data_IF_750777203570
#
_entry.id   IF_750777203570
#
_cell.length_a   1.000
_cell.length_b   1.000
_cell.length_c   1.000
_cell.angle_alpha   90.00
_cell.angle_beta   90.00
_cell.angle_gamma   90.00
#
_symmetry.space_group_name_H-M   'P 1'
#
loop_
_entity.id
_entity.type
_entity.pdbx_description
1 polymer ?
#
# COMPACT_ATOMS: atom_id res chain seq x y z
N UNK A 1 1.26 -6.03 -10.84
CA UNK A 1 -0.31 -5.16 -11.11
C UNK A 1 -0.77 -5.57 -12.45
N UNK A 2 -2.04 -5.50 -11.98
CA UNK A 2 -2.72 -6.01 -13.18
C UNK A 2 -3.25 -5.02 -14.65
N UNK A 3 -2.70 -4.97 -15.25
CA UNK A 3 -2.65 -3.79 -16.32
C UNK A 3 -3.45 -3.56 -17.47
N UNK A 4 -4.76 -4.79 -16.93
CA UNK A 4 -5.76 -5.07 -17.76
C UNK A 4 -5.93 -5.87 -19.26
N UNK A 5 -7.29 -6.12 -19.66
CA UNK A 5 -7.26 -7.42 -20.31
C UNK A 5 -6.24 -7.37 -21.31
N UNK A 6 -5.61 -8.83 -21.66
CA UNK A 6 -4.51 -8.98 -22.52
C UNK A 6 -3.18 -9.02 -22.00
N UNK A 7 -2.80 -8.12 -21.17
CA UNK A 7 -1.43 -7.56 -20.55
C UNK A 7 -1.35 -8.71 -19.57
N UNK A 8 0.05 -9.39 -19.61
CA UNK A 8 0.62 -10.10 -18.46
C UNK A 8 0.83 -9.22 -17.05
N UNK A 9 0.50 -9.95 -15.73
CA UNK A 9 0.70 -8.91 -14.51
C UNK A 9 2.30 -8.48 -14.78
N UNK A 10 2.83 -7.26 -14.16
CA UNK A 10 3.52 -6.93 -14.16
C UNK A 10 4.17 -7.53 -12.38
N UNK A 11 5.23 -8.06 -12.09
CA UNK A 11 5.45 -8.44 -11.26
C UNK A 11 7.16 -8.43 -10.37
N UNK A 12 7.46 -7.78 -9.52
CA UNK A 12 8.76 -7.06 -9.20
C UNK A 12 8.91 -7.60 -7.69
N UNK A 13 9.85 -8.79 -7.38
CA UNK A 13 10.21 -9.16 -6.37
C UNK A 13 11.28 -8.32 -5.88
N UNK A 14 11.08 -8.15 -4.51
CA UNK A 14 12.70 -7.92 -3.74
C UNK A 14 12.87 -8.59 -2.62
N UNK A 15 14.20 -8.70 -2.11
CA UNK A 15 14.46 -9.61 -0.75
C UNK A 15 13.64 -8.42 0.60
N UNK A 16 13.47 -9.25 1.11
CA UNK A 16 12.46 -7.96 2.93
C UNK A 16 13.79 -8.24 3.78
N UNK A 17 15.05 -7.69 2.99
CA UNK A 17 16.31 -6.81 3.84
C UNK A 17 16.09 -5.83 4.61
N UNK A 18 15.33 -5.47 4.84
CA UNK A 18 14.71 -4.53 5.79
C UNK A 18 14.47 -4.74 7.11
N UNK A 19 14.09 -3.29 7.90
CA UNK A 19 13.82 -3.88 9.48
C UNK A 19 12.10 -3.45 9.35
N UNK A 20 11.64 -2.88 8.29
CA UNK A 20 10.13 -2.26 8.37
C UNK A 20 9.49 -2.26 6.26
N UNK A 21 8.18 -2.17 6.59
CA UNK A 21 7.46 -1.63 4.96
C UNK A 21 8.19 -0.98 4.56
N UNK A 22 8.52 0.13 5.30
CA UNK A 22 8.89 2.09 4.67
C UNK A 22 9.91 1.67 4.03
N UNK A 23 10.73 0.93 4.26
CA UNK A 23 12.25 0.45 4.31
C UNK A 23 12.41 -0.80 3.04
N UNK A 24 11.70 -1.62 2.82
CA UNK A 24 11.52 -2.69 1.64
C UNK A 24 10.40 -2.07 0.74
N UNK A 25 10.00 -0.94 0.86
CA UNK A 25 9.25 -0.26 0.08
C UNK A 25 9.43 1.01 -0.89
N UNK A 26 10.92 1.81 -0.37
CA UNK A 26 11.95 2.61 -0.50
C UNK A 26 12.92 1.79 -1.74
N UNK A 27 13.07 0.16 -1.07
CA UNK A 27 14.12 -0.78 -2.01
C UNK A 27 13.63 -1.12 -3.31
N UNK A 28 12.32 -1.61 -2.97
CA UNK A 28 11.42 -1.56 -4.61
C UNK A 28 11.47 -0.66 -5.68
N UNK A 29 10.81 0.74 -5.27
CA UNK A 29 10.75 1.59 -6.02
C UNK A 29 12.18 1.86 -6.65
N UNK A 30 12.97 1.89 -5.84
CA UNK A 30 14.72 1.91 -6.52
C UNK A 30 15.57 1.06 -7.13
N UNK A 31 14.94 -0.31 -7.37
CA UNK A 31 15.54 -1.36 -7.98
C UNK A 31 14.10 -1.28 -9.05
N UNK A 32 13.14 -1.22 -9.15
CA UNK A 32 11.79 -1.31 -9.95
C UNK A 32 11.81 -0.30 -10.54
N UNK A 33 11.52 0.60 -10.62
CA UNK A 33 11.53 2.49 -11.20
C UNK A 33 12.78 2.78 -11.35
N UNK A 34 13.63 3.12 -10.43
CA UNK A 34 14.75 3.36 -10.35
C UNK A 34 14.63 5.49 -10.09
N UNK A 35 13.26 5.36 -9.48
CA UNK A 35 12.92 7.03 -8.76
C UNK A 35 12.78 6.82 -7.35
N UNK A 36 14.24 7.78 -7.20
CA UNK A 36 13.72 8.24 -5.71
C UNK A 36 12.41 8.38 -4.85
N UNK A 37 12.87 7.66 -3.75
CA UNK A 37 10.99 7.31 -3.51
C UNK A 37 10.89 6.79 -1.73
N UNK A 38 10.26 8.06 -0.84
CA UNK A 38 10.04 7.58 0.32
C UNK A 38 8.93 7.67 0.82
N UNK A 39 8.70 6.41 1.42
CA UNK A 39 7.45 5.65 2.42
C UNK A 39 7.29 6.27 3.68
N UNK A 40 6.26 6.57 4.10
CA UNK A 40 5.94 6.88 5.60
C UNK A 40 4.97 6.13 6.04
N UNK A 41 4.55 5.40 6.94
CA UNK A 41 3.57 4.84 7.45
C UNK A 41 3.45 4.31 8.67
N UNK A 42 1.60 4.96 9.06
CA UNK A 42 1.93 5.03 10.60
C UNK A 42 0.46 4.45 10.82
N UNK A 43 0.47 3.78 11.93
CA UNK A 43 -0.32 2.99 12.49
C UNK A 43 -0.69 3.04 14.25
N UNK A 44 -2.14 3.25 14.44
CA UNK A 44 -2.36 3.98 15.97
C UNK A 44 -3.69 3.86 16.23
N UNK A 45 -3.58 3.17 17.47
CA UNK A 45 -4.59 3.17 18.20
C UNK A 45 -5.65 3.78 19.30
N UNK A 46 -6.69 4.44 18.35
CA UNK A 46 -6.94 5.85 18.97
C UNK A 46 -7.97 5.14 20.05
N UNK A 47 -8.21 5.52 21.27
CA UNK A 47 -9.29 5.61 22.28
C UNK A 47 -10.17 6.96 22.51
N UNK A 48 -11.56 6.91 21.81
CA UNK A 48 -12.41 7.48 22.29
C UNK A 48 -13.53 7.29 22.93
N UNK A 49 -15.02 7.70 22.90
CA UNK A 49 -15.66 7.88 23.09
C UNK A 49 -16.88 7.89 22.64
N UNK A 50 -17.80 6.55 22.75
CA UNK A 50 -19.02 6.74 21.95
C UNK A 50 -19.98 7.93 22.60
N UNK A 51 -21.53 7.71 21.92
CA UNK A 51 -22.32 8.66 22.08
C UNK A 51 -22.93 8.34 24.00
N UNK A 52 -22.75 6.95 24.15
CA UNK A 52 -23.14 6.55 25.45
C UNK A 52 -22.35 6.91 26.68
N UNK A 53 -20.59 7.28 26.01
CA UNK A 53 -19.51 7.61 27.15
C UNK A 53 -18.63 6.51 27.58
N UNK A 54 -18.98 5.22 26.68
CA UNK A 54 -17.73 4.01 26.91
C UNK A 54 -16.74 4.22 25.89
N UNK A 55 -15.50 3.83 26.68
CA UNK A 55 -14.34 3.83 25.54
C UNK A 55 -14.79 3.05 24.85
N UNK A 56 -14.01 3.48 22.84
CA UNK A 56 -14.40 2.97 21.63
C UNK A 56 -12.60 2.90 21.35
N UNK A 57 -12.41 1.56 20.84
CA UNK A 57 -11.14 1.59 20.49
C UNK A 57 -11.02 1.50 18.96
N UNK A 58 -10.40 2.25 18.19
CA UNK A 58 -10.58 2.40 16.86
C UNK A 58 -9.36 2.27 16.15
N UNK A 59 -8.72 1.62 15.42
CA UNK A 59 -7.47 1.75 14.67
C UNK A 59 -7.26 2.68 13.75
N UNK A 60 -6.46 3.60 13.37
CA UNK A 60 -6.24 4.46 12.20
C UNK A 60 -4.74 4.22 11.91
N UNK A 61 -4.70 4.02 10.54
CA UNK A 61 -3.83 4.21 9.59
C UNK A 61 -3.68 5.40 8.99
N UNK A 62 -2.11 6.04 8.60
CA UNK A 62 -1.96 7.17 7.72
C UNK A 62 -0.37 6.64 6.90
N UNK A 63 -0.37 7.42 5.83
CA UNK A 63 0.70 7.11 5.20
C UNK A 63 1.15 8.55 4.36
N UNK A 64 2.20 8.98 3.82
CA UNK A 64 3.14 9.71 2.92
C UNK A 64 3.74 9.31 1.87
N UNK A 65 3.88 8.71 0.76
CA UNK A 65 4.80 8.98 -0.69
C UNK A 65 5.25 10.02 -0.86
N UNK A 66 6.68 10.15 -1.10
CA UNK A 66 7.12 11.56 -1.49
C UNK A 66 8.06 10.81 -2.83
N UNK A 67 8.26 11.24 -4.29
CA UNK A 67 8.71 10.38 -5.58
C UNK A 67 8.34 12.13 -5.84
N UNK A 68 9.86 11.51 -6.73
CA UNK A 68 9.42 12.71 -8.02
C UNK A 68 8.49 12.29 -9.58
N UNK A 69 8.00 13.32 -9.90
CA UNK A 69 6.81 13.25 -10.79
C UNK A 69 7.87 12.47 -12.44
N UNK A 70 6.86 11.79 -12.85
CA UNK A 70 7.11 10.98 -14.34
C UNK A 70 8.60 11.98 -14.83
N UNK A 71 7.86 13.33 -15.39
CA UNK A 71 8.52 14.26 -16.29
C UNK A 71 9.36 15.42 -15.36
N UNK A 72 9.76 15.00 -13.96
CA UNK A 72 10.83 16.13 -13.21
C UNK A 72 11.83 16.39 -14.02
N UNK A 73 12.82 18.09 -14.58
CA UNK A 73 13.60 17.88 -15.08
C UNK A 73 14.89 17.16 -13.82
N UNK A 74 14.11 17.64 -12.65
CA UNK A 74 15.07 17.65 -11.89
C UNK A 74 16.08 15.82 -11.37
N UNK A 75 14.80 15.09 -12.24
CA UNK A 75 14.99 13.48 -12.07
C UNK A 75 16.36 12.87 -13.14
N UNK A 76 17.05 13.97 -13.87
CA UNK A 76 18.24 13.42 -14.83
C UNK A 76 19.66 14.11 -14.22
N UNK A 77 19.97 14.28 -13.16
CA UNK A 77 20.89 14.62 -12.78
C UNK A 77 21.83 13.39 -11.98
N UNK A 78 21.60 12.27 -12.76
CA UNK A 78 22.01 11.16 -12.09
C UNK A 78 23.40 11.41 -13.61
N UNK A 79 24.89 11.13 -12.72
CA UNK A 79 26.21 11.28 -13.40
C UNK A 79 26.24 10.56 -14.59
N UNK A 80 26.67 10.96 -15.89
CA UNK A 80 26.78 9.89 -16.97
C UNK A 80 28.02 8.53 -16.40
N UNK A 81 27.46 7.45 -16.29
CA UNK A 81 28.57 6.33 -16.09
C UNK A 81 29.79 6.62 -16.91
N UNK A 82 31.01 7.31 -16.72
CA UNK A 82 32.34 7.16 -17.18
C UNK A 82 32.87 6.68 -17.78
N UNK A 83 33.06 6.52 -19.31
CA UNK A 83 33.39 5.20 -19.80
C UNK A 83 34.68 4.87 -19.38
N UNK A 84 34.97 3.79 -19.14
CA UNK A 84 36.25 3.33 -18.29
C UNK A 84 37.23 4.07 -18.46
N UNK A 85 38.11 5.02 -18.56
CA UNK A 85 39.33 5.80 -18.19
C UNK A 85 39.71 6.58 -17.45
N UNK A 86 39.45 6.42 -16.06
CA UNK A 86 40.46 6.71 -15.20
C UNK A 86 40.93 8.45 -15.00
N UNK A 87 39.50 8.10 -13.88
CA UNK A 87 39.45 9.55 -12.85
C UNK A 87 39.22 8.86 -11.22
N UNK A 88 40.37 8.15 -10.17
CA UNK A 88 39.50 7.90 -9.21
C UNK A 88 39.39 9.06 -8.15
N UNK A 89 38.70 10.19 -8.84
CA UNK A 89 37.88 10.86 -8.15
C UNK A 89 36.55 10.60 -7.11
N UNK A 90 36.08 10.49 -6.56
CA UNK A 90 35.22 9.91 -5.35
C UNK A 90 34.26 10.10 -6.41
N UNK A 91 33.50 9.28 -7.23
CA UNK A 91 31.76 9.89 -7.57
C UNK A 91 31.16 10.18 -6.58
N UNK A 92 31.08 11.68 -6.29
CA UNK A 92 30.24 12.43 -5.28
C UNK A 92 28.79 12.21 -6.27
N UNK A 93 28.30 11.39 -5.48
CA UNK A 93 26.87 11.21 -5.80
C UNK A 93 26.32 12.33 -5.10
N UNK A 94 25.86 13.34 -6.22
CA UNK A 94 25.83 14.90 -5.97
C UNK A 94 23.98 14.41 -5.67
N UNK A 95 23.65 14.11 -4.53
CA UNK A 95 22.29 13.77 -4.04
C UNK A 95 21.29 15.16 -4.82
N UNK A 96 20.76 15.18 -5.22
CA UNK A 96 19.59 15.98 -5.88
C UNK A 96 19.39 16.73 -4.66
N UNK A 97 19.51 18.34 -4.12
CA UNK A 97 19.67 18.75 -2.94
C UNK A 97 17.73 18.92 -3.10
N UNK A 98 17.26 18.98 -3.78
CA UNK A 98 15.51 19.16 -3.95
C UNK A 98 15.12 17.85 -3.30
N UNK A 99 15.67 16.61 -3.40
CA UNK A 99 15.51 15.11 -3.17
C UNK A 99 15.64 15.16 -1.39
N UNK A 100 17.01 15.78 -1.37
CA UNK A 100 17.71 15.72 0.12
C UNK A 100 16.80 16.66 1.35
N UNK A 101 16.30 17.78 0.59
CA UNK A 101 15.46 18.62 1.26
C UNK A 101 14.12 17.91 1.70
N UNK A 102 13.38 17.44 0.65
CA UNK A 102 12.26 16.63 0.60
C UNK A 102 12.00 15.24 1.40
N UNK A 103 13.23 14.60 1.48
CA UNK A 103 13.37 13.53 2.10
C UNK A 103 13.49 13.76 3.84
N UNK A 104 14.35 14.50 4.23
CA UNK A 104 14.73 15.18 5.20
C UNK A 104 13.04 15.71 6.08
N UNK A 105 12.84 16.56 5.10
CA UNK A 105 11.03 17.44 5.90
C UNK A 105 10.13 16.18 5.58
N UNK A 106 10.29 15.48 5.24
CA UNK A 106 9.39 13.82 5.17
C UNK A 106 9.51 12.72 6.18
N UNK A 107 11.14 12.91 6.55
CA UNK A 107 11.89 12.21 7.46
C UNK A 107 11.17 13.02 8.74
N UNK A 108 10.63 14.22 9.47
CA UNK A 108 10.68 14.87 10.37
C UNK A 108 8.74 14.68 11.03
N UNK A 109 8.20 13.97 10.15
CA UNK A 109 6.76 13.22 10.20
C UNK A 109 6.78 12.58 11.29
N UNK A 110 5.51 12.92 12.36
CA UNK A 110 5.58 11.66 13.59
C UNK A 110 4.23 11.12 13.38
N UNK A 111 4.69 9.20 13.97
CA UNK A 111 3.09 8.83 13.59
C UNK A 111 1.93 9.52 14.59
N UNK A 112 1.62 9.99 15.17
CA UNK A 112 0.92 11.38 15.57
C UNK A 112 0.06 12.22 14.64
N UNK A 113 1.29 12.98 13.89
CA UNK A 113 0.77 13.53 12.74
C UNK A 113 0.15 12.73 11.47
N UNK A 114 0.48 11.61 11.21
CA UNK A 114 -0.01 10.65 10.01
C UNK A 114 -1.54 10.03 10.49
N UNK A 115 -1.62 9.90 12.16
CA UNK A 115 -2.77 8.72 12.44
C UNK A 115 -3.73 9.94 13.16
N UNK A 116 -3.68 11.51 13.47
CA UNK A 116 -4.76 12.28 14.13
C UNK A 116 -5.69 12.84 13.28
N UNK A 117 -7.11 12.47 13.77
CA UNK A 117 -8.30 12.82 13.06
C UNK A 117 -8.11 14.49 13.09
N UNK A 118 -7.68 15.08 13.88
CA UNK A 118 -7.59 16.53 13.88
C UNK A 118 -7.01 17.04 12.66
N UNK A 119 -5.69 16.49 12.21
CA UNK A 119 -4.53 17.01 11.06
C UNK A 119 -5.08 16.98 10.13
N UNK A 120 -5.88 17.44 9.05
CA UNK A 120 -5.76 17.39 8.22
C UNK A 120 -4.95 17.41 7.18
N UNK A 121 -5.06 16.77 6.34
CA UNK A 121 -4.03 16.29 5.22
C UNK A 121 -3.01 17.62 4.58
N UNK A 122 -3.87 18.43 4.00
CA UNK A 122 -3.50 19.42 3.26
C UNK A 122 -2.24 20.45 4.20
N UNK A 123 -2.85 20.63 5.92
CA UNK A 123 -2.33 20.96 6.90
C UNK A 123 -1.14 20.51 7.36
N UNK A 124 -0.88 19.14 6.93
CA UNK A 124 0.23 18.18 7.25
C UNK A 124 1.53 18.67 5.81
N UNK A 125 1.38 18.77 4.83
CA UNK A 125 1.41 18.97 3.52
C UNK A 125 2.12 20.76 3.56
N UNK A 126 1.32 21.35 3.77
CA UNK A 126 1.28 23.04 4.26
C UNK A 126 2.58 23.32 5.34
N UNK A 127 2.46 22.88 6.51
CA UNK A 127 3.41 22.57 7.85
C UNK A 127 4.76 22.24 6.95
N UNK A 128 4.74 20.82 5.65
CA UNK A 128 5.98 20.24 5.65
C UNK A 128 6.59 21.48 4.25
N UNK A 129 5.56 21.72 3.64
CA UNK A 129 6.17 22.27 2.38
C UNK A 129 6.37 23.73 2.06
N UNK A 130 5.44 24.09 3.01
CA UNK A 130 5.25 25.82 3.05
C UNK A 130 6.01 26.89 2.60
N UNK A 131 7.90 26.68 2.61
CA UNK A 131 8.61 27.58 1.73
C UNK A 131 8.98 27.50 0.65
N UNK A 132 8.70 26.24 0.40
CA UNK A 132 8.55 26.40 -1.13
C UNK A 132 7.43 26.12 -1.90
N UNK A 133 6.22 26.39 -1.72
CA UNK A 133 4.74 26.12 -1.44
C UNK A 133 4.37 24.84 -1.82
N UNK A 134 3.19 24.71 -1.32
CA UNK A 134 2.35 23.18 -2.03
C UNK A 134 1.53 23.57 -2.93
N UNK A 135 1.17 22.61 -3.54
CA UNK A 135 -0.26 22.61 -4.80
C UNK A 135 -1.31 20.88 -3.71
N UNK A 136 -2.06 21.56 -3.41
CA UNK A 136 -2.89 20.24 -2.84
C UNK A 136 -4.60 20.06 -4.08
N UNK A 137 -4.57 18.69 -4.42
CA UNK A 137 -5.85 18.08 -5.72
C UNK A 137 -6.79 17.82 -5.00
N UNK A 138 -7.90 17.62 -5.46
CA UNK A 138 -8.81 17.07 -4.90
C UNK A 138 -8.82 15.66 -4.64
N UNK A 139 -9.06 15.29 -3.07
CA UNK A 139 -8.77 13.82 -2.76
C UNK A 139 -9.72 13.02 -3.39
N UNK A 140 -9.09 11.56 -3.65
CA UNK A 140 -9.89 10.77 -3.95
C UNK A 140 -9.98 9.49 -2.49
N UNK A 141 -11.26 9.22 -2.44
CA UNK A 141 -11.72 8.60 -1.12
C UNK A 141 -11.61 6.93 -1.54
N UNK A 142 -10.81 6.75 -0.55
CA UNK A 142 -10.29 5.13 -0.37
C UNK A 142 -11.19 4.31 0.22
N UNK A 143 -11.66 3.24 -0.86
CA UNK A 143 -12.49 1.94 0.40
C UNK A 143 -12.30 1.21 0.45
N UNK A 144 -12.43 0.51 1.77
CA UNK A 144 -12.23 -1.44 1.77
C UNK A 144 -13.40 -2.00 1.16
N UNK A 145 -12.80 -2.82 -0.13
CA UNK A 145 -13.66 -3.14 -0.89
C UNK A 145 -13.45 -4.56 -1.22
N UNK A 146 -13.96 -5.65 -1.21
CA UNK A 146 -13.41 -6.76 -1.86
C UNK A 146 -14.65 -6.79 -3.04
N UNK A 147 -13.84 -7.78 -4.24
CA UNK A 147 -14.88 -8.03 -5.47
C UNK A 147 -15.46 -9.72 -4.76
N UNK A 148 -15.13 -10.24 -3.56
CA UNK A 148 -15.62 -11.58 -3.26
C UNK A 148 -16.86 -11.20 -3.30
N UNK A 149 -18.14 -12.20 -3.97
CA UNK A 149 -19.41 -12.92 -3.86
C UNK A 149 -20.31 -13.92 -3.07
N UNK A 150 -21.02 -14.38 -3.11
CA UNK A 150 -21.66 -15.71 -2.96
C UNK A 150 -21.93 -16.50 -3.60
N UNK A 151 -22.20 -15.77 -5.15
CA UNK A 151 -22.16 -16.29 -6.24
C UNK A 151 -20.88 -16.44 -6.62
N UNK A 152 -20.20 -15.83 -6.64
CA UNK A 152 -18.86 -16.19 -7.45
C UNK A 152 -18.15 -17.31 -6.56
N UNK A 153 -18.05 -17.53 -4.97
CA UNK A 153 -17.62 -18.58 -4.20
C UNK A 153 -18.39 -20.11 -4.68
N UNK A 154 -20.20 -19.68 -4.66
CA UNK A 154 -20.68 -20.78 -5.15
C UNK A 154 -20.09 -21.45 -6.53
N UNK A 155 -20.08 -20.30 -7.69
CA UNK A 155 -19.22 -20.99 -8.59
C UNK A 155 -18.09 -21.37 -8.87
N UNK A 156 -17.03 -21.23 -7.64
CA UNK A 156 -15.49 -21.70 -7.51
C UNK A 156 -16.61 -23.39 -6.72
N UNK A 157 -17.33 -23.38 -5.73
CA UNK A 157 -18.17 -24.84 -5.91
C UNK A 157 -18.51 -26.09 -6.53
N UNK A 158 -19.38 -25.12 -7.20
CA UNK A 158 -20.05 -26.35 -8.40
C UNK A 158 -18.31 -26.10 -9.67
N UNK A 159 -17.22 -25.94 -9.46
CA UNK A 159 -16.25 -27.20 -9.88
C UNK A 159 -15.80 -27.79 -9.40
N UNK A 160 -16.46 -28.42 -8.02
CA UNK A 160 -15.76 -29.29 -7.13
C UNK A 160 -16.25 -30.75 -7.29
N UNK A 161 -16.18 -31.78 -7.39
CA UNK A 161 -16.10 -33.11 -7.32
C UNK A 161 -17.53 -33.15 -6.20
N UNK A 162 -18.64 -34.20 -6.17
CA UNK A 162 -19.37 -34.45 -5.10
C UNK A 162 -18.72 -35.18 -4.09
N UNK A 163 -17.68 -36.07 -3.86
CA UNK A 163 -16.64 -36.55 -2.96
C UNK A 163 -15.74 -34.91 -2.40
N UNK A 164 -15.19 -34.62 -3.04
CA UNK A 164 -15.05 -33.14 -2.62
C UNK A 164 -15.91 -32.32 -1.96
N UNK A 165 -17.05 -31.65 -2.14
CA UNK A 165 -17.89 -31.21 -1.43
C UNK A 165 -18.48 -32.24 -0.60
N UNK A 166 -18.87 -33.48 -0.10
CA UNK A 166 -18.84 -34.16 0.51
C UNK A 166 -17.74 -34.18 1.97
N UNK A 167 -16.77 -33.93 1.78
CA UNK A 167 -15.27 -34.36 2.60
C UNK A 167 -14.99 -32.97 2.88
N UNK A 168 -15.55 -31.39 2.30
CA UNK A 168 -15.87 -30.29 3.30
C UNK A 168 -16.99 -30.03 3.85
N UNK A 169 -18.22 -30.75 3.93
CA UNK A 169 -19.27 -30.48 5.31
C UNK A 169 -18.70 -30.76 6.58
N UNK A 170 -18.74 -29.84 7.49
CA UNK A 170 -18.60 -29.50 8.84
C UNK A 170 -19.96 -29.42 9.65
N UNK A 171 -20.23 -30.69 10.21
CA UNK A 171 -21.82 -29.67 11.02
C UNK A 171 -22.95 -29.33 9.92
N UNK A 172 -23.31 -29.78 9.15
CA UNK A 172 -24.28 -30.23 7.84
C UNK A 172 -24.34 -28.78 7.11
N UNK A 173 -22.99 -27.62 7.22
CA UNK A 173 -22.82 -26.49 5.69
C UNK A 173 -21.51 -27.13 5.84
N UNK A 174 -20.88 -25.85 5.04
CA UNK A 174 -20.01 -25.53 4.10
C UNK A 174 -19.74 -24.29 3.98
N UNK A 175 -18.30 -24.31 5.13
CA UNK A 175 -17.98 -22.54 5.25
C UNK A 175 -16.72 -22.45 4.48
N UNK A 176 -16.93 -21.30 3.42
CA UNK A 176 -15.94 -20.69 3.20
C UNK A 176 -15.14 -19.14 3.51
N UNK A 177 -14.19 -18.86 4.05
CA UNK A 177 -13.24 -17.74 4.43
C UNK A 177 -12.90 -17.28 3.18
N UNK A 178 -13.15 -15.95 2.92
CA UNK A 178 -12.79 -14.93 1.65
C UNK A 178 -10.76 -14.63 2.21
N UNK A 179 -9.95 -15.24 2.16
CA UNK A 179 -8.58 -14.79 2.20
C UNK A 179 -8.51 -13.21 2.30
N UNK A 180 -9.07 -12.66 1.08
CA UNK A 180 -8.37 -10.92 1.43
C UNK A 180 -9.62 -10.08 2.33
N UNK A 181 -11.16 -10.67 2.59
CA UNK A 181 -11.61 -9.60 3.43
C UNK A 181 -12.00 -10.07 4.82
N UNK A 182 -11.63 -11.82 4.81
CA UNK A 182 -12.23 -12.70 6.37
C UNK A 182 -13.25 -12.70 6.52
N UNK A 183 -14.12 -12.40 5.43
CA UNK A 183 -15.80 -12.45 5.00
C UNK A 183 -16.35 -14.17 5.18
N UNK A 184 -16.82 -15.14 6.02
CA UNK A 184 -17.18 -16.64 5.61
C UNK A 184 -18.64 -16.16 5.25
N UNK A 185 -18.59 -17.32 3.94
CA UNK A 185 -19.37 -17.82 3.58
C UNK A 185 -20.20 -18.92 3.62
N UNK A 186 -21.29 -19.16 4.26
CA UNK A 186 -22.37 -20.59 4.64
C UNK A 186 -22.82 -20.84 3.17
N UNK A 187 -22.83 -22.20 2.86
CA UNK A 187 -23.70 -22.64 2.18
C UNK A 187 -24.29 -24.44 2.52
N UNK A 188 -25.18 -24.43 2.41
CA UNK A 188 -26.23 -25.48 2.90
C UNK A 188 -25.61 -26.52 1.90
N UNK A 189 -25.55 -28.31 2.42
CA UNK A 189 -25.10 -28.95 1.27
C UNK A 189 -26.54 -29.13 -0.14
N UNK A 190 -27.48 -29.30 0.56
CA UNK A 190 -28.71 -29.27 -0.81
C UNK A 190 -28.54 -28.68 -1.41
N UNK A 191 -27.63 -27.21 -1.87
CA UNK A 191 -27.37 -26.57 -2.88
C UNK A 191 -26.52 -26.82 -3.91
N UNK A 192 -26.04 -28.14 -3.93
CA UNK A 192 -24.90 -28.99 -4.58
C UNK A 192 -25.30 -30.17 -4.70
N UNK A 193 -26.17 -30.94 -3.74
CA UNK A 193 -26.28 -32.25 -4.74
C UNK A 193 -27.58 -32.17 -5.75
N UNK A 194 -27.72 -31.44 -6.85
CA UNK A 194 -28.73 -31.17 -7.19
C UNK A 194 -28.24 -31.19 -8.62
N UNK A 195 -26.67 -31.32 -8.86
CA UNK A 195 -25.99 -31.17 -9.65
C UNK A 195 -25.59 -32.45 -10.79
#
# INVERSE_FOLDING_TARGET
IDQGRGMQPYQGIVPMDGSSLEEMAGVYFRQSEQIPTRVRLAVAELIDRDEDGNPRHNWRAGGLVAQFLPQAPERMRQPDLHGGDGDERDAVEVEDDAWLEASTLVGTIDTDELTDPQVAIERLLFRLFHERGVRVYDPQTVFDRCSCSRDKIKGVLDGFSAEEIHASVEDGEIAVTCEFCSTTYKFVTEEFESA
#
